data_IF_899032830609
#
_entry.id   IF_899032830609
#
_cell.length_a   1.000
_cell.length_b   1.000
_cell.length_c   1.000
_cell.angle_alpha   90.00
_cell.angle_beta   90.00
_cell.angle_gamma   90.00
#
_symmetry.space_group_name_H-M   'P 1'
#
loop_
_entity.id
_entity.type
_entity.pdbx_description
1 polymer ?
#
# COMPACT_ATOMS: atom_id res chain seq x y z
N UNK A 1 -25.23 41.30 -31.28
CA UNK A 1 -25.37 40.04 -30.56
C UNK A 1 -25.70 39.16 -31.19
N UNK A 2 -24.78 38.23 -31.56
CA UNK A 2 -24.79 36.93 -32.72
C UNK A 2 -24.14 35.88 -31.55
N UNK A 3 -25.37 35.21 -31.26
CA UNK A 3 -24.85 33.93 -30.98
C UNK A 3 -23.83 33.13 -31.82
N UNK A 4 -23.14 32.78 -32.12
CA UNK A 4 -22.26 31.63 -32.52
C UNK A 4 -21.84 30.35 -31.46
N UNK A 5 -22.39 29.05 -31.67
CA UNK A 5 -22.55 27.62 -31.13
C UNK A 5 -21.40 27.37 -31.86
N UNK A 6 -20.49 26.60 -30.63
CA UNK A 6 -19.81 25.85 -30.95
C UNK A 6 -19.85 24.64 -30.94
N UNK A 7 -19.70 23.74 -31.95
CA UNK A 7 -20.10 22.68 -32.00
C UNK A 7 -19.20 21.66 -31.12
N UNK A 8 -19.91 20.59 -30.60
CA UNK A 8 -19.12 19.57 -29.94
C UNK A 8 -18.87 19.13 -30.59
N UNK A 9 -17.67 18.44 -31.21
CA UNK A 9 -16.94 17.03 -32.19
C UNK A 9 -16.87 15.85 -31.32
N UNK A 10 -18.25 15.05 -30.86
CA UNK A 10 -18.37 13.61 -30.70
C UNK A 10 -17.51 13.28 -30.82
N UNK A 11 -15.96 12.64 -30.97
CA UNK A 11 -15.07 11.82 -31.51
C UNK A 11 -15.28 10.69 -31.43
N UNK A 12 -15.91 9.48 -32.61
CA UNK A 12 -16.47 8.48 -32.78
C UNK A 12 -15.33 7.31 -31.50
N UNK A 13 -15.28 7.23 -30.54
CA UNK A 13 -14.92 5.99 -29.50
C UNK A 13 -15.27 4.52 -30.26
N UNK A 14 -14.32 4.09 -30.89
CA UNK A 14 -14.25 3.01 -31.60
C UNK A 14 -14.17 2.10 -30.19
N UNK A 15 -14.62 0.80 -30.32
CA UNK A 15 -14.86 0.18 -29.27
C UNK A 15 -13.49 -0.74 -29.49
N UNK A 16 -12.87 -1.13 -28.35
CA UNK A 16 -11.37 -1.72 -28.89
C UNK A 16 -12.34 -3.11 -28.71
N UNK A 17 -11.56 -3.80 -29.73
CA UNK A 17 -11.86 -5.04 -30.06
C UNK A 17 -10.85 -6.60 -29.35
N UNK A 18 -12.42 -7.07 -28.97
CA UNK A 18 -12.09 -8.04 -27.82
C UNK A 18 -11.02 -9.12 -28.29
N UNK A 19 -10.64 -9.90 -27.37
CA UNK A 19 -10.30 -11.06 -27.54
C UNK A 19 -8.77 -11.68 -27.98
N UNK A 20 -7.87 -12.30 -27.19
CA UNK A 20 -7.08 -13.23 -27.12
C UNK A 20 -5.55 -13.22 -27.46
N UNK A 21 -4.48 -13.16 -26.24
CA UNK A 21 -3.56 -13.65 -26.14
C UNK A 21 -3.51 -15.27 -25.21
N UNK A 22 -3.70 -15.87 -25.58
CA UNK A 22 -3.43 -16.95 -24.81
C UNK A 22 -2.01 -17.34 -24.57
N UNK A 23 -1.22 -16.88 -23.30
CA UNK A 23 -0.24 -17.21 -23.51
C UNK A 23 0.04 -19.16 -22.80
N UNK A 24 0.57 -19.28 -24.11
CA UNK A 24 0.97 -20.94 -24.30
C UNK A 24 2.18 -21.04 -23.49
N UNK A 25 0.97 -21.77 -22.71
CA UNK A 25 1.98 -22.05 -21.04
C UNK A 25 2.16 -24.05 -21.34
N UNK A 26 3.52 -24.08 -22.26
CA UNK A 26 3.93 -25.68 -22.20
C UNK A 26 3.96 -25.42 -20.80
N UNK A 27 3.71 -26.81 -20.03
CA UNK A 27 3.75 -26.96 -18.97
C UNK A 27 4.61 -28.10 -18.88
N UNK A 28 6.14 -28.12 -18.95
CA UNK A 28 6.58 -29.20 -18.93
C UNK A 28 6.26 -29.88 -18.20
N UNK A 29 6.16 -31.17 -18.24
CA UNK A 29 5.60 -32.04 -17.28
C UNK A 29 6.72 -32.91 -16.31
N UNK A 30 7.34 -32.09 -15.34
CA UNK A 30 7.91 -32.28 -14.18
C UNK A 30 7.28 -33.80 -13.94
N UNK A 31 7.90 -34.87 -14.67
CA UNK A 31 7.81 -36.30 -13.12
C UNK A 31 7.23 -36.31 -11.86
N UNK A 32 6.22 -36.99 -12.07
CA UNK A 32 5.30 -37.65 -10.76
C UNK A 32 6.00 -38.17 -10.30
N UNK A 33 6.62 -38.23 -9.66
CA UNK A 33 7.02 -39.03 -8.21
C UNK A 33 5.81 -38.60 -7.14
N UNK A 34 5.25 -39.88 -7.21
CA UNK A 34 4.34 -39.86 -6.89
C UNK A 34 4.51 -40.12 -5.46
N UNK A 35 4.38 -39.05 -4.45
CA UNK A 35 4.58 -39.55 -3.27
C UNK A 35 3.41 -39.93 -2.30
N UNK A 36 3.29 -41.38 -2.51
CA UNK A 36 2.22 -41.50 -1.92
C UNK A 36 2.08 -41.02 -0.65
N UNK A 37 0.81 -40.68 -0.27
CA UNK A 37 0.56 -39.82 0.75
C UNK A 37 1.31 -40.96 2.18
N UNK A 38 2.56 -40.39 2.79
CA UNK A 38 3.17 -40.79 3.74
C UNK A 38 1.81 -40.75 4.71
N UNK A 39 1.90 -42.19 5.40
CA UNK A 39 0.82 -42.13 6.73
C UNK A 39 1.10 -41.48 7.47
N UNK A 40 1.21 -40.06 7.45
CA UNK A 40 1.01 -39.21 8.33
C UNK A 40 -0.21 -39.81 9.68
N UNK A 41 0.14 -40.80 10.33
CA UNK A 41 -0.72 -41.38 11.31
C UNK A 41 -0.32 -40.38 12.80
N UNK A 42 -1.18 -39.30 12.44
CA UNK A 42 -1.31 -38.49 13.40
C UNK A 42 -2.04 -38.46 14.28
N UNK A 43 -0.93 -39.40 15.38
CA UNK A 43 -1.04 -40.14 16.29
C UNK A 43 -0.84 -39.21 17.56
N UNK A 44 -2.31 -38.76 17.84
CA UNK A 44 -2.84 -37.81 18.42
C UNK A 44 -3.53 -36.63 18.83
N UNK A 45 -4.00 -36.65 17.18
CA UNK A 45 -5.09 -35.39 17.44
C UNK A 45 -6.43 -36.53 17.11
N UNK A 46 -6.87 -36.22 18.00
CA UNK A 46 -8.74 -37.08 18.31
C UNK A 46 -9.48 -36.02 17.80
N UNK A 47 -10.60 -36.18 17.80
CA UNK A 47 -11.86 -35.32 17.30
C UNK A 47 -12.09 -34.25 18.51
N UNK A 48 -11.94 -34.91 19.23
CA UNK A 48 -11.78 -33.92 20.82
C UNK A 48 -11.10 -32.83 21.07
N UNK A 49 -9.68 -32.56 20.05
CA UNK A 49 -9.49 -31.73 20.37
C UNK A 49 -9.03 -30.57 19.11
N UNK A 50 -11.09 -30.80 18.03
CA UNK A 50 -11.09 -30.10 17.26
C UNK A 50 -12.29 -28.87 17.74
N UNK A 51 -12.99 -28.09 17.40
CA UNK A 51 -13.87 -27.13 18.00
C UNK A 51 -14.44 -26.78 17.01
N UNK A 52 -15.84 -27.18 16.55
CA UNK A 52 -17.41 -27.13 16.16
C UNK A 52 -16.82 -24.84 15.80
N UNK A 53 -16.47 -24.90 14.45
CA UNK A 53 -17.07 -23.49 14.09
C UNK A 53 -18.07 -22.60 14.38
N UNK A 54 -19.05 -23.12 14.52
CA UNK A 54 -20.12 -22.44 15.29
C UNK A 54 -20.31 -22.50 16.60
N UNK A 55 -19.76 -22.87 17.45
CA UNK A 55 -19.20 -22.86 19.22
C UNK A 55 -18.22 -21.88 18.87
N UNK A 56 -16.65 -21.57 17.93
CA UNK A 56 -16.15 -20.39 18.46
C UNK A 56 -16.87 -18.76 17.53
N UNK A 57 -18.04 -19.11 16.78
CA UNK A 57 -18.74 -18.26 16.17
C UNK A 57 -19.86 -17.72 17.35
N UNK A 58 -20.53 -18.70 18.38
CA UNK A 58 -21.64 -18.36 19.56
C UNK A 58 -20.02 -17.72 20.90
N UNK A 59 -19.20 -18.07 20.49
CA UNK A 59 -18.18 -17.52 21.85
C UNK A 59 -17.69 -16.16 21.20
N UNK A 60 -17.27 -16.00 19.95
CA UNK A 60 -17.56 -15.08 19.41
C UNK A 60 -18.52 -13.62 19.89
N UNK A 61 -19.75 -13.85 19.67
CA UNK A 61 -20.70 -13.06 20.18
C UNK A 61 -20.88 -13.01 21.42
N UNK A 62 -20.37 -14.03 22.22
CA UNK A 62 -21.01 -13.73 23.67
C UNK A 62 -19.53 -13.61 23.93
N UNK A 63 -18.58 -12.77 24.01
CA UNK A 63 -17.41 -12.04 23.92
C UNK A 63 -17.99 -10.64 24.08
N UNK A 64 -17.77 -10.48 25.38
CA UNK A 64 -18.08 -8.48 25.93
C UNK A 64 -16.98 -8.24 24.87
N UNK A 65 -16.93 -7.85 23.72
CA UNK A 65 -16.57 -6.67 22.76
C UNK A 65 -17.03 -5.34 23.43
N UNK A 66 -16.74 -5.13 24.82
CA UNK A 66 -16.73 -4.02 25.90
C UNK A 66 -15.74 -3.35 24.94
N UNK A 67 -16.33 -2.29 24.10
CA UNK A 67 -15.09 -0.89 23.76
C UNK A 67 -15.25 -0.36 24.79
N UNK A 68 -15.72 -0.03 25.84
CA UNK A 68 -14.89 0.62 27.15
C UNK A 68 -13.28 -0.06 27.51
N UNK A 69 -13.20 -1.27 26.84
CA UNK A 69 -12.03 -1.89 27.26
C UNK A 69 -10.85 -1.15 26.81
N UNK A 70 -11.15 -0.53 25.60
CA UNK A 70 -9.79 0.81 25.24
C UNK A 70 -10.41 1.92 25.58
N UNK A 71 -11.42 2.34 26.26
CA UNK A 71 -11.67 3.95 26.51
C UNK A 71 -11.00 3.92 28.29
N UNK A 72 -10.59 2.47 28.86
CA UNK A 72 -10.30 2.33 30.26
C UNK A 72 -7.94 2.31 29.91
N UNK A 73 -7.87 2.47 28.58
CA UNK A 73 -6.28 1.96 28.41
C UNK A 73 -6.09 3.62 28.11
N UNK A 74 -5.72 3.94 29.15
CA UNK A 74 -5.18 5.70 29.09
C UNK A 74 -3.48 5.23 29.32
N UNK A 75 -2.34 4.78 28.28
CA UNK A 75 -0.97 4.29 28.05
C UNK A 75 -0.63 5.67 28.40
N UNK A 76 0.11 5.86 29.69
CA UNK A 76 0.99 6.99 29.55
C UNK A 76 2.21 6.63 28.73
N UNK A 77 2.60 6.80 27.82
CA UNK A 77 3.55 6.36 26.76
C UNK A 77 4.86 7.95 27.07
N UNK A 78 4.35 8.82 28.14
CA UNK A 78 5.84 9.70 28.62
C UNK A 78 5.50 10.84 27.58
N UNK A 79 4.92 11.28 26.15
CA UNK A 79 4.61 12.06 25.29
C UNK A 79 4.58 13.76 26.09
N UNK A 80 4.34 13.64 27.11
CA UNK A 80 4.16 14.86 27.45
C UNK A 80 5.58 15.58 27.78
N UNK A 81 6.56 14.86 28.23
CA UNK A 81 8.28 15.23 28.30
C UNK A 81 8.60 15.59 27.10
N UNK A 82 8.25 15.66 26.37
CA UNK A 82 8.63 15.78 24.55
C UNK A 82 7.73 17.42 24.23
N UNK A 83 6.75 17.48 24.97
CA UNK A 83 5.93 18.49 24.85
C UNK A 83 6.81 19.63 24.19
N UNK A 84 7.86 20.28 24.61
CA UNK A 84 8.89 21.28 24.11
C UNK A 84 9.51 20.87 22.60
N UNK A 85 9.55 19.47 22.34
CA UNK A 85 10.16 19.68 21.10
C UNK A 85 8.96 19.17 19.69
N UNK A 86 7.53 18.61 20.47
CA UNK A 86 6.80 18.10 19.81
C UNK A 86 5.92 19.41 18.94
N UNK A 87 5.55 20.10 19.89
CA UNK A 87 4.78 21.52 20.03
C UNK A 87 3.55 20.72 20.83
N UNK A 88 2.90 21.51 21.29
CA UNK A 88 1.99 21.52 21.94
C UNK A 88 0.63 21.74 21.13
N UNK A 89 -0.25 20.63 20.86
CA UNK A 89 -1.40 19.85 20.16
C UNK A 89 -1.60 20.02 18.63
N UNK A 90 -0.33 20.28 17.95
CA UNK A 90 -0.46 20.27 16.65
C UNK A 90 -0.58 18.67 16.13
N UNK A 91 -1.88 17.94 15.89
CA UNK A 91 -1.66 16.91 15.29
C UNK A 91 -1.35 17.60 13.58
N UNK A 92 0.12 17.09 13.46
CA UNK A 92 0.29 17.60 12.49
C UNK A 92 0.63 16.77 11.37
N UNK A 93 -0.44 16.99 10.47
CA UNK A 93 -0.80 15.97 9.18
C UNK A 93 0.68 15.51 7.79
N UNK A 94 1.48 14.90 8.49
CA UNK A 94 2.88 14.48 7.88
C UNK A 94 2.71 14.69 6.33
N UNK A 95 2.02 14.35 5.62
CA UNK A 95 1.80 14.48 4.06
C UNK A 95 1.08 15.73 3.70
N UNK A 96 1.08 16.28 4.67
CA UNK A 96 0.08 17.89 4.16
C UNK A 96 1.56 19.13 4.24
N UNK A 97 2.17 18.67 5.11
CA UNK A 97 3.45 19.28 4.91
C UNK A 97 4.30 19.29 3.31
N UNK A 98 4.85 20.08 2.80
CA UNK A 98 5.16 20.13 1.53
C UNK A 98 4.51 19.21 0.49
N UNK A 99 3.07 19.32 0.79
CA UNK A 99 1.72 18.19 -0.16
C UNK A 99 2.36 16.84 -0.44
N UNK A 100 2.94 16.32 0.52
CA UNK A 100 3.33 14.81 0.00
C UNK A 100 4.89 14.39 -0.73
N UNK A 101 5.14 15.64 -0.44
CA UNK A 101 6.45 15.68 -1.63
C UNK A 101 7.43 14.76 -0.78
N UNK A 102 7.61 14.81 0.27
CA UNK A 102 8.62 14.16 1.50
C UNK A 102 8.34 12.31 1.12
N UNK A 103 7.48 11.80 0.90
CA UNK A 103 7.50 10.28 0.44
C UNK A 103 7.78 10.20 -0.80
N UNK A 104 7.70 11.16 -1.81
CA UNK A 104 8.40 11.03 -3.32
C UNK A 104 9.77 11.41 -2.76
N UNK A 105 10.68 12.06 -2.32
CA UNK A 105 11.52 11.69 -2.21
C UNK A 105 11.88 10.38 -1.20
N UNK A 106 11.65 9.73 -0.66
CA UNK A 106 11.98 8.55 -0.27
C UNK A 106 11.76 8.00 -1.16
N UNK A 107 10.66 8.01 -2.05
CA UNK A 107 11.11 6.92 -3.19
C UNK A 107 11.66 7.22 -4.34
N UNK A 108 12.20 8.15 -4.40
CA UNK A 108 13.28 8.19 -5.61
C UNK A 108 14.98 7.77 -4.87
N UNK A 109 15.03 8.18 -3.17
CA UNK A 109 16.22 7.42 -2.56
C UNK A 109 16.05 6.05 -2.66
N UNK A 110 15.21 5.49 -2.66
CA UNK A 110 14.63 3.84 -2.78
C UNK A 110 14.97 3.52 -4.33
N UNK A 111 14.45 4.22 -4.90
CA UNK A 111 14.97 3.92 -6.62
C UNK A 111 16.44 3.81 -6.47
N UNK A 112 17.44 4.79 -5.88
CA UNK A 112 18.30 4.75 -6.31
C UNK A 112 19.49 3.58 -5.57
N UNK A 113 18.72 3.21 -4.06
CA UNK A 113 19.08 2.14 -3.44
C UNK A 113 19.31 0.63 -3.76
N UNK A 114 18.18 0.69 -5.12
CA UNK A 114 17.92 -0.23 -5.77
C UNK A 114 18.55 -0.62 -7.07
N UNK A 115 19.56 0.62 -6.98
CA UNK A 115 20.04 0.54 -8.73
C UNK A 115 19.35 0.76 -10.17
N UNK A 116 18.04 1.40 -9.70
CA UNK A 116 17.05 1.72 -10.60
C UNK A 116 17.38 3.24 -11.41
N UNK A 117 18.14 3.45 -11.97
CA UNK A 117 18.45 5.21 -12.19
C UNK A 117 17.15 5.96 -13.01
N UNK A 118 17.00 4.60 -14.17
CA UNK A 118 16.05 5.36 -14.59
C UNK A 118 14.37 5.59 -14.36
N UNK A 119 14.26 4.85 -13.37
CA UNK A 119 12.79 4.96 -12.22
C UNK A 119 13.52 6.30 -11.22
N UNK A 120 14.60 6.24 -10.84
CA UNK A 120 14.78 7.55 -10.24
C UNK A 120 14.54 9.09 -10.68
N UNK A 121 15.33 8.79 -11.94
CA UNK A 121 15.27 10.19 -12.44
C UNK A 121 13.78 10.89 -13.11
N UNK A 122 12.85 9.93 -14.11
CA UNK A 122 11.88 10.56 -13.79
C UNK A 122 10.87 10.74 -13.13
N UNK A 123 11.04 9.81 -11.59
CA UNK A 123 10.10 10.71 -10.32
C UNK A 123 11.17 12.17 -10.21
N UNK A 124 12.84 12.06 -10.39
CA UNK A 124 13.16 13.39 -9.97
C UNK A 124 12.57 14.70 -11.17
N UNK A 125 12.69 14.47 -12.40
CA UNK A 125 12.06 15.68 -13.51
C UNK A 125 10.53 15.48 -13.35
N UNK A 126 9.43 14.89 -12.74
CA UNK A 126 8.28 14.86 -11.97
C UNK A 126 8.21 15.95 -10.86
N UNK A 127 9.12 15.65 -9.87
CA UNK A 127 9.05 16.82 -9.06
C UNK A 127 9.51 18.04 -9.33
N UNK A 128 10.39 18.00 -10.11
CA UNK A 128 11.18 19.23 -10.82
C UNK A 128 10.04 20.47 -11.40
N UNK A 129 9.48 19.48 -12.11
CA UNK A 129 8.58 19.98 -12.62
C UNK A 129 7.17 20.88 -12.23
N UNK A 130 6.95 19.88 -10.93
CA UNK A 130 5.72 19.72 -10.21
C UNK A 130 5.39 21.43 -9.37
N UNK A 131 4.53 21.37 -8.54
CA UNK A 131 4.42 22.92 -7.60
C UNK A 131 5.02 22.22 -6.03
N UNK A 132 6.02 21.44 -6.36
CA UNK A 132 7.19 21.16 -5.36
C UNK A 132 7.77 22.44 -4.86
N UNK A 133 7.76 22.17 -3.54
CA UNK A 133 8.26 23.43 -2.67
C UNK A 133 9.89 23.74 -2.93
N UNK A 134 10.03 24.65 -2.91
CA UNK A 134 11.93 25.34 -3.95
C UNK A 134 12.58 24.28 -2.37
N UNK A 135 12.49 24.04 -1.58
CA UNK A 135 13.63 23.36 -0.27
C UNK A 135 13.66 21.48 -1.19
N UNK A 136 12.43 21.19 -1.55
CA UNK A 136 12.19 19.54 -1.76
C UNK A 136 12.56 19.91 -3.48
N UNK A 137 12.99 20.98 -3.98
CA UNK A 137 13.35 21.30 -5.43
C UNK A 137 14.75 20.96 -5.52
N UNK A 138 15.35 21.66 -4.54
CA UNK A 138 16.85 21.40 -3.91
C UNK A 138 17.20 20.16 -3.25
N UNK A 139 16.26 19.57 -2.32
CA UNK A 139 17.06 18.52 -2.29
C UNK A 139 17.47 17.03 -3.60
N UNK A 140 16.04 16.93 -4.33
CA UNK A 140 15.92 16.00 -4.95
C UNK A 140 16.98 16.62 -6.39
N UNK A 141 17.75 17.71 -6.24
CA UNK A 141 18.79 18.15 -7.55
C UNK A 141 19.98 17.63 -7.04
N UNK A 142 20.03 17.42 -5.83
CA UNK A 142 21.09 16.46 -4.99
C UNK A 142 20.78 15.41 -5.23
N UNK A 143 19.40 14.40 -5.18
CA UNK A 143 19.83 13.29 -5.73
C UNK A 143 19.79 12.56 -6.60
N UNK A 144 20.50 13.53 -8.00
CA UNK A 144 20.22 12.93 -10.03
C UNK A 144 21.72 11.38 -9.28
N UNK A 145 21.43 10.66 -10.06
CA UNK A 145 22.18 9.90 -9.90
C UNK A 145 22.97 10.15 -11.12
N UNK A 146 24.54 9.96 -11.01
CA UNK A 146 25.59 9.88 -12.16
C UNK A 146 25.48 9.04 -13.65
#
# INVERSE_FOLDING_TARGET
>A
LAQTEVVVATDDIEPAQDLEAEPDLELAAADEQSDSPADTTVTGVSDADFVEIDNLLSALEQGDNDDSRFEQLNVDVGLDEFADIIGEHTKMDVDQEDNGFAAKLDLVRAYIEMDEPESANLLIDEILTSDAPDHVKDEVRTLRPE
#
